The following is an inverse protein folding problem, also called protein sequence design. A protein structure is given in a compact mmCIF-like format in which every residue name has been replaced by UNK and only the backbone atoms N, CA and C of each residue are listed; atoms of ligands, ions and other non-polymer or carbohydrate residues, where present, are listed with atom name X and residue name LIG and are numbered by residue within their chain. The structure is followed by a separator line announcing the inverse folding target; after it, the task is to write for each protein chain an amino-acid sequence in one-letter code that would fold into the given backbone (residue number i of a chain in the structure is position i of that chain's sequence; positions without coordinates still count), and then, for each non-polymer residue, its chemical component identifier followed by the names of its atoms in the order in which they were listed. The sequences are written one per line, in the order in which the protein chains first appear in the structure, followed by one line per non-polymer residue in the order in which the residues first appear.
data_IF_907152730464
#
_entry.id   IF_907152730464
#
_cell.length_a   1.000
_cell.length_b   1.000
_cell.length_c   1.000
_cell.angle_alpha   90.00
_cell.angle_beta   90.00
_cell.angle_gamma   90.00
#
_symmetry.space_group_name_H-M   'P 1'
#
loop_
_entity.id
_entity.type
_entity.pdbx_description
1 polymer ?
#
# COMPACT_ATOMS: atom_id res chain seq x y z
N UNK A 1 23.46 -6.71 -26.09
CA UNK A 1 22.11 -5.68 -26.18
C UNK A 1 21.59 -5.92 -24.80
N UNK A 2 22.00 -4.52 -24.12
CA UNK A 2 20.74 -3.91 -23.39
C UNK A 2 20.51 -5.39 -21.78
N UNK A 3 20.95 -5.41 -20.67
CA UNK A 3 20.33 -4.68 -19.52
C UNK A 3 19.28 -4.59 -19.60
N UNK A 4 18.86 -5.35 -18.41
CA UNK A 4 17.85 -5.85 -17.16
C UNK A 4 17.98 -5.17 -16.15
N UNK A 5 18.54 -4.12 -15.47
CA UNK A 5 18.50 -3.34 -14.15
C UNK A 5 17.80 -4.37 -13.32
N UNK A 6 18.07 -5.58 -12.83
CA UNK A 6 17.66 -5.91 -11.32
C UNK A 6 17.69 -4.99 -10.68
N UNK A 7 15.88 -4.35 -10.84
CA UNK A 7 15.67 -3.10 -9.39
C UNK A 7 15.82 -3.85 -7.92
N UNK A 8 17.08 -3.44 -7.26
CA UNK A 8 17.26 -4.27 -5.97
C UNK A 8 15.99 -3.18 -5.03
N UNK A 9 14.71 -4.06 -5.28
CA UNK A 9 14.04 -3.99 -4.12
C UNK A 9 14.66 -4.62 -3.21
N UNK A 10 15.03 -3.01 -1.91
CA UNK A 10 15.43 -3.15 -0.57
C UNK A 10 14.50 -3.89 0.28
N UNK A 11 14.41 -5.61 0.54
CA UNK A 11 13.22 -6.15 0.89
C UNK A 11 13.74 -5.62 2.47
N UNK A 12 12.65 -4.11 2.88
CA UNK A 12 12.56 -3.43 4.22
C UNK A 12 11.65 -4.45 5.18
N UNK A 13 11.88 -4.15 6.69
CA UNK A 13 11.35 -5.30 7.95
C UNK A 13 10.43 -4.28 7.53
N UNK A 14 9.01 -5.52 8.02
CA UNK A 14 7.56 -4.82 8.11
C UNK A 14 7.87 -3.81 9.24
N UNK A 15 8.47 -4.02 10.34
CA UNK A 15 8.64 -2.27 11.26
C UNK A 15 9.05 -0.97 10.74
N UNK A 16 10.04 -1.52 9.72
CA UNK A 16 10.63 -0.51 8.53
C UNK A 16 9.53 0.09 7.67
N UNK A 17 8.76 -0.61 7.05
CA UNK A 17 7.49 -0.01 6.48
C UNK A 17 6.48 0.03 7.21
N UNK A 18 6.49 -0.36 8.49
CA UNK A 18 5.38 0.15 9.48
C UNK A 18 5.43 2.23 9.79
N UNK A 19 7.19 2.16 9.53
CA UNK A 19 7.47 3.65 10.47
C UNK A 19 7.18 4.02 8.87
N UNK A 20 7.83 3.81 8.06
CA UNK A 20 7.62 4.65 6.81
C UNK A 20 5.96 5.27 6.25
N UNK A 21 5.18 4.51 6.02
CA UNK A 21 3.92 4.38 5.83
C UNK A 21 2.87 5.12 6.83
N UNK A 22 3.08 4.43 8.22
CA UNK A 22 2.70 5.44 9.36
C UNK A 22 1.09 4.76 9.18
N UNK A 23 0.16 5.40 10.58
CA UNK A 23 -1.39 4.61 10.52
C UNK A 23 -1.72 4.83 9.35
N UNK A 24 -1.98 6.02 8.74
CA UNK A 24 -2.80 6.77 7.47
C UNK A 24 -2.22 5.50 6.18
N UNK A 25 -1.01 5.23 6.31
CA UNK A 25 -0.70 3.97 5.34
C UNK A 25 -1.06 2.53 5.17
N UNK A 26 -1.31 2.35 6.92
CA UNK A 26 -2.26 1.06 6.81
C UNK A 26 -3.40 1.10 6.46
N UNK A 27 -4.25 2.21 7.26
CA UNK A 27 -5.93 2.62 6.93
C UNK A 27 -6.18 2.27 5.45
N UNK A 28 -5.12 2.93 4.66
CA UNK A 28 -4.88 2.62 3.16
C UNK A 28 -5.60 1.42 2.85
N UNK A 29 -4.87 1.00 2.68
CA UNK A 29 -4.63 -1.35 2.54
C UNK A 29 -5.39 -1.63 3.16
N UNK A 30 -5.65 -1.10 4.41
CA UNK A 30 -6.90 -1.54 4.79
C UNK A 30 -8.05 -1.50 4.32
N UNK A 31 -8.48 -0.63 3.70
CA UNK A 31 -9.75 0.08 3.07
C UNK A 31 -9.87 -0.80 1.97
N UNK A 32 -8.51 -0.63 0.97
CA UNK A 32 -8.38 -1.27 -0.34
C UNK A 32 -8.84 -2.79 -0.25
N UNK A 33 -8.10 -3.67 1.44
CA UNK A 33 -8.79 -4.69 1.34
C UNK A 33 -9.80 -5.45 1.74
N UNK A 34 -10.69 -3.88 2.18
CA UNK A 34 -12.09 -4.24 2.05
C UNK A 34 -12.99 -4.34 1.00
N UNK A 35 -12.02 -3.43 -0.42
CA UNK A 35 -13.05 -3.21 -1.57
C UNK A 35 -13.00 -2.46 -1.76
N UNK A 36 -12.24 -0.94 -1.05
CA UNK A 36 -12.21 0.46 -1.87
C UNK A 36 -11.28 0.60 -2.83
N UNK A 37 -11.70 0.29 -3.71
CA UNK A 37 -10.76 -0.30 -4.58
C UNK A 37 -10.22 1.29 -5.63
N UNK A 38 -10.45 2.30 -5.12
CA UNK A 38 -10.41 3.97 -6.09
C UNK A 38 -10.55 4.81 -5.56
N UNK A 39 -9.76 6.37 -6.23
CA UNK A 39 -9.63 7.14 -5.66
C UNK A 39 -11.26 7.77 -4.52
N UNK A 40 -12.18 7.86 -5.60
CA UNK A 40 -13.15 7.85 -5.72
C UNK A 40 -13.90 7.63 -3.99
N UNK A 41 -14.17 6.09 -4.12
CA UNK A 41 -13.96 4.97 -2.60
C UNK A 41 -13.37 5.26 -1.84
N UNK A 42 -12.30 5.28 -1.95
CA UNK A 42 -10.98 5.57 -1.24
C UNK A 42 -11.75 7.13 0.04
N UNK A 43 -11.99 8.16 -1.09
CA UNK A 43 -12.26 9.54 -0.37
C UNK A 43 -13.86 9.37 0.30
N UNK A 44 -14.70 8.64 -0.21
CA UNK A 44 -16.08 8.95 0.27
C UNK A 44 -15.90 8.03 1.24
N UNK A 45 -15.38 6.74 1.71
CA UNK A 45 -15.27 5.71 2.84
C UNK A 45 -14.34 6.31 3.85
N UNK A 46 -13.35 7.29 3.94
CA UNK A 46 -12.68 7.85 5.05
C UNK A 46 -12.56 9.27 4.83
N UNK A 47 -11.52 9.56 6.03
CA UNK A 47 -11.57 11.51 5.91
C UNK A 47 -10.21 11.87 4.83
N UNK A 48 -9.50 10.50 4.20
CA UNK A 48 -8.53 11.17 3.39
C UNK A 48 -8.62 11.98 2.50
N UNK A 49 -8.04 12.72 1.88
CA UNK A 49 -7.90 13.74 0.75
C UNK A 49 -7.33 13.12 -0.24
N UNK A 50 -7.70 14.10 -1.32
CA UNK A 50 -6.72 13.85 -2.36
C UNK A 50 -5.11 14.25 -2.42
N UNK A 51 -4.53 14.82 -1.89
CA UNK A 51 -3.69 15.08 -1.40
C UNK A 51 -3.05 14.31 -0.81
N UNK A 52 -3.60 13.81 0.49
CA UNK A 52 -2.76 12.63 0.96
C UNK A 52 -2.75 11.61 -0.05
N UNK A 53 -3.43 10.79 -0.96
CA UNK A 53 -3.69 10.28 -1.93
C UNK A 53 -2.72 10.03 -2.76
N UNK A 54 -2.21 11.12 -3.63
CA UNK A 54 -0.93 11.80 -4.13
C UNK A 54 0.51 11.17 -3.70
N UNK A 55 0.46 11.37 -2.50
CA UNK A 55 1.71 10.86 -1.67
C UNK A 55 1.62 9.48 -1.36
N UNK A 56 0.55 8.89 -0.35
CA UNK A 56 0.69 7.51 -0.06
C UNK A 56 0.69 6.22 -0.98
N UNK A 57 -0.08 6.63 -2.07
CA UNK A 57 -0.10 5.76 -3.45
C UNK A 57 0.96 5.36 -4.03
N UNK A 58 1.81 6.32 -4.69
CA UNK A 58 2.86 6.05 -5.15
C UNK A 58 4.38 5.46 -3.95
N UNK A 59 3.98 5.97 -2.99
CA UNK A 59 5.04 5.64 -1.73
C UNK A 59 4.25 3.81 -1.20
N UNK A 60 3.07 3.70 -1.13
CA UNK A 60 3.02 1.62 -1.46
C UNK A 60 3.03 0.83 -2.17
N UNK A 61 3.10 1.65 -3.67
CA UNK A 61 3.46 1.01 -4.97
C UNK A 61 4.95 0.99 -4.66
N UNK A 62 5.77 2.11 -4.38
CA UNK A 62 7.33 1.67 -4.48
C UNK A 62 7.54 0.99 -3.23
N UNK A 63 7.13 0.56 -2.20
CA UNK A 63 7.06 -0.08 -1.30
C UNK A 63 6.54 -1.97 -1.93
N UNK A 64 6.25 -2.05 -3.24
CA UNK A 64 5.48 -3.02 -3.62
C UNK A 64 4.31 -3.76 -2.90
N UNK A 65 3.63 -3.06 -1.81
CA UNK A 65 2.84 -2.92 -1.09
C UNK A 65 1.38 -3.03 -1.99
N UNK A 66 0.98 -2.46 -2.79
CA UNK A 66 0.16 -2.00 -3.73
C UNK A 66 0.44 -1.87 -5.12
N UNK A 67 -0.08 -2.62 -6.04
CA UNK A 67 -0.23 -2.21 -7.83
C UNK A 67 -1.70 -1.40 -8.24
N UNK A 68 -1.94 -1.23 -9.17
CA UNK A 68 -2.80 -0.66 -10.60
C UNK A 68 -2.41 0.40 -10.10
N UNK A 69 -3.90 1.87 -10.29
CA UNK A 69 -3.73 2.93 -10.53
C UNK A 69 -5.28 3.26 -10.13
N UNK A 70 -5.44 4.89 -10.18
CA UNK A 70 -6.71 5.60 -10.13
C UNK A 70 -8.11 5.07 -10.14
N UNK A 71 -8.23 4.11 -11.17
CA UNK A 71 -9.28 3.33 -11.66
C UNK A 71 -9.19 1.68 -10.63
N UNK A 72 -7.77 1.32 -10.43
CA UNK A 72 -8.31 -0.03 -9.73
C UNK A 72 -7.05 -0.01 -8.78
N UNK A 73 -7.55 -0.27 -7.58
CA UNK A 73 -6.20 -0.49 -6.60
C UNK A 73 -6.00 -2.07 -6.00
N UNK A 74 -5.39 -2.77 -6.15
CA UNK A 74 -5.13 -4.24 -5.53
C UNK A 74 -4.13 -3.99 -4.82
N UNK A 75 -4.47 -4.94 -3.31
CA UNK A 75 -3.22 -5.37 -2.81
C UNK A 75 -2.42 -6.07 -3.27
N UNK A 76 -1.31 -6.32 -2.87
CA UNK A 76 -0.03 -7.35 -3.41
C UNK A 76 -0.33 -8.63 -2.20
N UNK A 77 0.62 -9.71 -2.61
CA UNK A 77 0.37 -10.55 -1.40
C UNK A 77 1.86 -10.21 -0.38
N UNK A 78 2.57 -9.40 -0.77
CA UNK A 78 3.37 -8.81 0.02
C UNK A 78 2.77 -7.55 1.07
N UNK A 79 1.99 -6.84 0.64
CA UNK A 79 0.81 -6.35 1.01
C UNK A 79 -0.37 -6.70 2.23
N UNK A 80 -0.72 -7.80 1.57
CA UNK A 80 -1.59 -8.76 2.47
C UNK A 80 -0.90 -9.28 3.30
N UNK A 81 0.39 -10.51 3.35
CA UNK A 81 1.42 -10.28 4.66
C UNK A 81 1.77 -9.14 5.60
N UNK A 82 1.91 -8.27 5.14
CA UNK A 82 2.26 -7.05 5.81
C UNK A 82 1.25 -6.79 6.62
N UNK A 83 -0.01 -6.70 6.72
CA UNK A 83 -1.19 -6.12 7.11
C UNK A 83 -1.45 -6.97 7.74
N UNK A 84 -1.67 -8.73 7.77
CA UNK A 84 -2.07 -9.65 8.97
C UNK A 84 -0.74 -9.12 10.21
N UNK A 85 0.39 -9.14 9.65
CA UNK A 85 1.21 -8.91 10.83
C UNK A 85 1.61 -8.26 11.27
N UNK A 86 0.57 -6.68 11.01
CA UNK A 86 0.62 -5.54 11.94
C UNK A 86 -0.82 -5.59 12.28
N UNK A 87 -1.85 -5.69 11.68
CA UNK A 87 -2.95 -6.37 12.35
C UNK A 87 -2.99 -7.52 13.87
N UNK A 88 -2.06 -8.42 13.83
CA UNK A 88 -1.66 -8.86 15.03
C UNK A 88 -2.41 -10.60 14.37
N UNK A 89 -2.92 -10.45 13.59
CA UNK A 89 -3.88 -11.45 12.84
C UNK A 89 -2.56 -13.09 12.73
N UNK A 90 -1.84 -13.50 12.74
CA UNK A 90 -1.25 -14.27 12.85
C UNK A 90 -1.31 -15.56 13.80
N UNK A 91 -1.80 -16.52 13.02
CA UNK A 91 -2.22 -17.81 13.83
C UNK A 91 -1.01 -18.55 14.39
#
# INVERSE_FOLDING_TARGET
MESSESSTIATFSAETIRHLIGGMGIELLSLIQQGCVNDYELKRYSSITQGCLDVKIPLLKTLSLLTGDSDGYEITALGETFLQRVLGWED
#
